data_IF_489088616573
#
_entry.id   IF_489088616573
#
_cell.length_a   1.000
_cell.length_b   1.000
_cell.length_c   1.000
_cell.angle_alpha   90.00
_cell.angle_beta   90.00
_cell.angle_gamma   90.00
#
_symmetry.space_group_name_H-M   'P 1'
#
loop_
_entity.id
_entity.type
_entity.pdbx_description
1 polymer ?
#
# COMPACT_ATOMS: atom_id res chain seq x y z
N UNK A 1 15.61 -19.49 -44.54
CA UNK A 1 15.49 -20.47 -43.23
C UNK A 1 16.56 -19.61 -42.19
N UNK A 2 15.84 -18.72 -41.71
CA UNK A 2 16.09 -18.28 -40.09
C UNK A 2 14.64 -17.80 -39.66
N UNK A 3 14.76 -18.77 -38.43
CA UNK A 3 13.45 -19.02 -37.76
C UNK A 3 13.16 -17.43 -36.84
N UNK A 4 12.25 -16.63 -37.02
CA UNK A 4 11.92 -15.42 -36.54
C UNK A 4 11.32 -15.98 -34.99
N UNK A 5 12.10 -16.95 -34.18
CA UNK A 5 11.61 -16.84 -32.60
C UNK A 5 11.53 -16.12 -31.30
N UNK A 6 10.72 -16.00 -31.10
CA UNK A 6 10.16 -15.21 -29.59
C UNK A 6 10.58 -13.83 -29.45
N UNK A 7 9.51 -13.10 -29.58
CA UNK A 7 9.46 -11.61 -29.35
C UNK A 7 8.28 -12.27 -28.12
N UNK A 8 8.68 -12.91 -26.95
CA UNK A 8 7.49 -13.26 -25.78
C UNK A 8 8.40 -13.71 -24.68
N UNK A 9 9.91 -13.46 -24.44
CA UNK A 9 10.64 -13.28 -23.30
C UNK A 9 10.35 -12.73 -22.24
N UNK A 10 9.34 -12.68 -21.46
CA UNK A 10 8.77 -12.83 -20.03
C UNK A 10 10.63 -12.89 -19.13
N UNK A 11 10.73 -11.37 -18.82
CA UNK A 11 11.83 -11.21 -17.70
C UNK A 11 12.31 -12.14 -16.62
N UNK A 12 13.07 -12.75 -16.12
CA UNK A 12 13.04 -13.98 -15.06
C UNK A 12 12.65 -13.07 -13.91
N UNK A 13 11.42 -13.64 -12.95
CA UNK A 13 11.03 -13.56 -12.07
C UNK A 13 11.95 -12.15 -10.91
N UNK A 14 12.83 -12.66 -11.13
CA UNK A 14 13.59 -12.00 -9.69
C UNK A 14 13.80 -10.44 -9.84
N UNK A 15 13.94 -10.28 -11.44
CA UNK A 15 14.45 -9.11 -12.33
C UNK A 15 13.22 -8.32 -12.18
N UNK A 16 11.65 -8.94 -12.71
CA UNK A 16 10.55 -8.49 -12.35
C UNK A 16 10.69 -7.37 -10.84
N UNK A 17 10.25 -8.64 -9.80
CA UNK A 17 10.69 -8.39 -8.23
C UNK A 17 11.10 -6.97 -8.20
N UNK A 18 13.01 -7.31 -8.65
CA UNK A 18 13.28 -5.87 -8.46
C UNK A 18 13.28 -4.68 -9.32
N UNK A 19 12.61 -4.66 -9.95
CA UNK A 19 12.03 -3.47 -10.58
C UNK A 19 11.48 -2.85 -10.09
N UNK A 20 9.58 -4.23 -9.38
CA UNK A 20 8.87 -3.73 -8.75
C UNK A 20 9.26 -2.86 -7.37
N UNK A 21 10.04 -3.15 -6.83
CA UNK A 21 10.65 -2.89 -5.58
C UNK A 21 11.39 -1.88 -5.45
N UNK A 22 12.39 -1.45 -6.85
CA UNK A 22 12.67 -0.02 -7.12
C UNK A 22 11.39 0.97 -7.34
N UNK A 23 10.28 -0.05 -8.47
CA UNK A 23 9.29 0.97 -8.41
C UNK A 23 8.71 1.96 -7.17
N UNK A 24 8.34 0.82 -5.98
CA UNK A 24 8.13 1.24 -4.32
C UNK A 24 9.39 2.19 -3.81
N UNK A 25 10.17 2.43 -4.28
CA UNK A 25 11.34 3.39 -3.57
C UNK A 25 11.10 4.42 -4.52
N UNK A 26 10.39 4.54 -5.80
CA UNK A 26 10.42 5.97 -6.73
C UNK A 26 10.86 5.91 -7.97
N UNK A 27 11.56 4.23 -8.51
CA UNK A 27 12.19 4.32 -9.99
C UNK A 27 10.99 3.51 -11.18
N UNK A 28 11.36 4.22 -12.26
CA UNK A 28 10.17 4.38 -13.19
C UNK A 28 9.23 5.40 -12.95
N UNK A 29 8.90 5.86 -12.33
CA UNK A 29 7.80 7.46 -12.23
C UNK A 29 7.62 8.61 -13.45
N UNK A 30 7.01 8.24 -14.28
CA UNK A 30 7.36 8.72 -15.35
C UNK A 30 7.49 10.81 -14.85
N UNK A 31 8.36 11.65 -15.83
CA UNK A 31 8.65 13.08 -15.28
C UNK A 31 7.51 13.90 -15.45
N UNK A 32 6.50 13.47 -15.88
CA UNK A 32 5.17 14.29 -15.53
C UNK A 32 4.84 14.15 -14.42
N UNK A 33 4.65 12.46 -13.95
CA UNK A 33 4.14 12.34 -12.66
C UNK A 33 4.91 12.63 -11.12
N UNK A 34 6.25 12.66 -11.76
CA UNK A 34 7.23 13.39 -10.30
C UNK A 34 6.90 14.66 -10.07
N UNK A 35 7.14 15.38 -11.37
CA UNK A 35 7.01 16.92 -11.59
C UNK A 35 5.51 17.37 -10.66
N UNK A 36 4.23 16.99 -11.04
CA UNK A 36 3.39 16.67 -10.38
C UNK A 36 3.32 16.70 -8.89
N UNK A 37 3.57 15.31 -8.13
CA UNK A 37 4.37 15.23 -6.95
C UNK A 37 4.90 16.52 -6.29
N UNK A 38 6.33 16.34 -6.94
CA UNK A 38 6.80 17.97 -6.28
C UNK A 38 6.30 18.74 -5.98
N UNK A 39 5.16 19.23 -7.05
CA UNK A 39 4.35 20.32 -7.17
C UNK A 39 2.88 20.47 -5.94
N UNK A 40 2.50 19.65 -5.85
CA UNK A 40 1.65 19.20 -4.83
C UNK A 40 2.21 19.37 -3.50
N UNK A 41 3.15 18.52 -3.14
CA UNK A 41 4.32 18.87 -1.97
C UNK A 41 4.33 20.24 -1.21
N UNK A 42 5.07 21.21 -2.48
CA UNK A 42 5.32 22.87 -2.28
C UNK A 42 3.89 23.40 -2.52
N UNK A 43 3.30 23.31 -2.53
CA UNK A 43 1.66 23.84 -2.68
C UNK A 43 0.79 23.06 -1.30
N UNK A 44 1.43 22.11 -0.91
CA UNK A 44 0.91 20.76 0.23
C UNK A 44 -0.24 22.24 1.27
N UNK A 45 -0.19 23.40 1.60
CA UNK A 45 -0.96 24.40 1.96
C UNK A 45 -2.52 24.72 1.23
N UNK A 46 -2.31 24.34 0.21
CA UNK A 46 -3.62 24.46 -0.81
C UNK A 46 -4.24 23.40 -0.89
N UNK A 47 -5.24 23.41 -0.27
CA UNK A 47 -5.92 22.01 -0.13
C UNK A 47 -6.45 21.54 -1.54
N UNK A 48 -6.75 22.35 -2.29
CA UNK A 48 -7.47 21.82 -3.85
C UNK A 48 -6.35 21.71 -4.74
N UNK A 49 -5.57 22.84 -4.67
CA UNK A 49 -4.32 22.84 -5.48
C UNK A 49 -4.02 21.61 -5.13
N UNK A 50 -3.01 21.25 -3.90
CA UNK A 50 -2.04 19.79 -3.79
C UNK A 50 -3.02 19.03 -4.10
N UNK A 51 -4.49 18.73 -4.09
CA UNK A 51 -5.29 17.54 -4.37
C UNK A 51 -5.27 17.35 -6.30
N UNK A 52 -5.71 18.78 -7.17
CA UNK A 52 -6.13 18.68 -8.53
C UNK A 52 -4.28 18.15 -8.82
N UNK A 53 -3.72 18.62 -8.04
CA UNK A 53 -2.00 18.57 -8.69
C UNK A 53 -1.62 16.87 -8.05
N UNK A 54 -1.95 16.25 -7.28
CA UNK A 54 -1.67 14.28 -7.12
C UNK A 54 -3.03 13.53 -8.14
N UNK A 55 -4.13 14.34 -8.46
CA UNK A 55 -4.93 13.31 -8.86
C UNK A 55 -4.07 13.56 -10.32
N UNK A 56 -3.86 14.66 -10.92
CA UNK A 56 -3.39 14.42 -12.43
C UNK A 56 -1.34 14.12 -12.30
N UNK A 57 -1.12 13.38 -11.70
CA UNK A 57 -0.15 12.44 -10.64
C UNK A 57 -0.61 11.27 -11.45
N UNK A 58 -1.96 10.90 -10.59
CA UNK A 58 -2.08 9.61 -10.67
C UNK A 58 -2.77 9.34 -12.53
N UNK A 59 -3.44 10.42 -13.57
CA UNK A 59 -3.55 10.49 -14.27
C UNK A 59 -2.10 9.99 -15.08
N UNK A 60 -1.12 10.45 -14.83
CA UNK A 60 0.02 10.53 -15.82
C UNK A 60 0.43 9.13 -15.14
N UNK A 61 0.66 8.62 -14.19
CA UNK A 61 1.23 7.50 -13.81
C UNK A 61 -0.07 6.02 -13.07
N UNK A 62 -0.88 5.74 -13.19
CA UNK A 62 -1.84 5.19 -13.12
C UNK A 62 -1.44 4.06 -11.79
N UNK A 63 -1.17 3.41 -11.07
CA UNK A 63 -1.06 2.45 -9.78
C UNK A 63 0.61 2.52 -9.46
N UNK A 64 1.01 3.71 -9.85
CA UNK A 64 2.20 3.98 -9.17
C UNK A 64 2.41 3.72 -8.16
N UNK A 65 3.42 3.20 -7.27
CA UNK A 65 3.68 3.48 -5.84
C UNK A 65 3.67 4.37 -5.09
N UNK A 66 4.78 5.57 -5.79
CA UNK A 66 5.09 7.04 -5.30
C UNK A 66 3.77 7.89 -5.71
N UNK A 67 3.47 7.41 -6.53
CA UNK A 67 1.83 8.31 -6.74
C UNK A 67 0.98 8.29 -5.46
N UNK A 68 0.58 7.00 -5.19
CA UNK A 68 -0.63 5.71 -4.32
C UNK A 68 0.15 6.93 -3.06
N UNK A 69 1.24 6.67 -2.45
CA UNK A 69 1.80 6.82 -1.39
C UNK A 69 1.41 8.55 -1.15
N UNK A 70 1.90 9.47 -2.18
CA UNK A 70 1.29 10.58 -2.01
C UNK A 70 0.11 10.73 -1.98
N UNK A 71 -0.99 10.33 -2.58
CA UNK A 71 -2.22 10.55 -2.66
C UNK A 71 -2.53 10.15 -0.81
N UNK A 72 -2.29 8.97 -0.30
CA UNK A 72 -2.57 8.42 1.13
C UNK A 72 -2.50 9.03 1.59
N UNK A 73 -0.93 9.55 1.90
CA UNK A 73 -0.11 10.42 2.70
C UNK A 73 -1.13 12.14 2.83
N UNK A 74 -1.63 12.71 2.02
CA UNK A 74 -2.05 13.90 1.48
C UNK A 74 -3.31 13.70 2.81
N UNK A 75 -4.59 12.47 1.69
CA UNK A 75 -5.92 12.33 2.69
C UNK A 75 -5.62 11.67 4.06
N UNK A 76 -4.70 11.19 4.48
CA UNK A 76 -4.05 10.90 6.39
C UNK A 76 -4.09 12.45 6.74
N UNK A 77 -3.18 13.35 6.36
CA UNK A 77 -3.07 14.26 7.12
C UNK A 77 -4.09 15.03 6.86
N UNK A 78 -4.94 15.52 5.90
CA UNK A 78 -5.73 16.28 5.87
C UNK A 78 -7.08 15.90 6.42
N UNK A 79 -7.19 14.22 7.34
CA UNK A 79 -7.92 14.01 7.89
C UNK A 79 -9.34 13.57 7.20
N UNK A 80 -8.91 13.07 5.88
CA UNK A 80 -9.55 13.15 4.81
C UNK A 80 -9.77 11.23 5.08
N UNK A 81 -10.11 10.68 5.90
CA UNK A 81 -9.82 9.31 6.78
C UNK A 81 -10.68 7.86 5.53
N UNK A 82 -11.89 8.17 4.69
CA UNK A 82 -12.37 7.88 3.56
C UNK A 82 -11.53 8.05 2.35
N UNK A 83 -11.46 9.18 2.21
CA UNK A 83 -10.30 8.98 0.73
C UNK A 83 -9.09 8.20 0.64
N UNK A 84 -8.48 8.33 2.19
CA UNK A 84 -7.32 7.47 2.49
C UNK A 84 -7.84 6.13 2.24
N UNK A 85 -8.29 5.41 3.16
CA UNK A 85 -9.14 4.12 2.72
C UNK A 85 -9.03 3.53 1.27
N UNK A 86 -9.57 4.51 0.49
CA UNK A 86 -10.04 4.48 -0.45
C UNK A 86 -8.19 4.17 -1.10
N UNK A 87 -7.32 4.71 -1.38
CA UNK A 87 -6.34 4.90 -1.64
C UNK A 87 -5.23 4.03 -1.01
N UNK A 88 -5.62 3.68 -0.12
CA UNK A 88 -4.95 2.07 0.83
C UNK A 88 -5.18 0.61 0.38
N UNK A 89 -6.48 0.26 -0.21
CA UNK A 89 -7.33 -0.23 -0.73
C UNK A 89 -6.68 -0.68 -2.45
N UNK A 90 -6.20 0.68 -2.74
CA UNK A 90 -5.31 0.33 -4.40
C UNK A 90 -3.87 0.35 -3.84
N UNK A 91 -3.55 0.71 -3.10
CA UNK A 91 -2.29 0.18 -2.32
C UNK A 91 -1.97 -1.25 -2.65
N UNK A 92 -3.12 -1.99 -1.54
CA UNK A 92 -2.79 -3.32 -1.42
C UNK A 92 -3.55 -4.36 -2.50
N UNK A 93 -4.30 -3.69 -3.27
CA UNK A 93 -4.39 -4.52 -4.76
C UNK A 93 -3.16 -4.13 -5.55
N UNK A 94 -2.23 -3.04 -5.69
CA UNK A 94 -0.94 -3.13 -6.32
C UNK A 94 0.04 -3.94 -5.57
N UNK A 95 -0.18 -4.32 -4.25
CA UNK A 95 0.90 -4.94 -3.79
C UNK A 95 0.83 -6.85 -3.83
N UNK A 96 -0.86 -6.67 -3.66
CA UNK A 96 -0.73 -8.17 -4.08
C UNK A 96 -1.24 -8.30 -5.75
N UNK A 97 -1.30 -7.57 -6.61
CA UNK A 97 -1.14 -7.95 -7.99
C UNK A 97 0.69 -8.40 -8.19
N UNK A 98 1.69 -7.43 -7.67
CA UNK A 98 3.17 -7.31 -8.12
C UNK A 98 3.56 -8.45 -7.17
N UNK A 99 2.98 -9.24 -6.30
CA UNK A 99 2.87 -10.37 -5.66
C UNK A 99 2.92 -11.67 -6.31
N UNK A 100 1.52 -11.72 -7.06
CA UNK A 100 1.29 -12.42 -8.06
C UNK A 100 -0.24 -13.02 -6.96
N UNK A 101 -0.29 -12.60 -5.90
CA UNK A 101 -1.66 -12.99 -5.09
C UNK A 101 -2.88 -12.88 -5.12
N UNK A 102 -3.89 -13.40 -5.04
CA UNK A 102 -5.33 -13.37 -4.72
C UNK A 102 -5.52 -11.96 -4.32
N UNK A 103 -6.36 -11.16 -5.06
CA UNK A 103 -6.81 -9.87 -4.94
C UNK A 103 -7.63 -9.39 -3.12
N UNK A 104 -7.50 -10.42 -2.49
CA UNK A 104 -7.72 -10.16 -1.61
C UNK A 104 -7.12 -10.32 0.19
N UNK A 105 -6.68 -9.12 0.75
CA UNK A 105 -5.64 -9.62 1.75
C UNK A 105 -6.04 -10.95 2.57
N UNK A 106 -7.32 -11.06 3.10
CA UNK A 106 -7.30 -12.02 3.41
C UNK A 106 -7.07 -13.42 3.51
N UNK A 107 -6.79 -13.65 1.90
CA UNK A 107 -6.51 -14.59 1.68
C UNK A 107 -4.93 -14.80 1.11
N UNK A 108 -4.59 -13.54 1.86
CA UNK A 108 -2.91 -14.15 1.78
C UNK A 108 -2.53 -14.94 3.19
N UNK A 109 -1.03 -16.01 2.97
CA UNK A 109 -0.79 -16.74 3.65
C UNK A 109 0.66 -16.39 4.53
N UNK A 110 0.97 -17.20 5.45
CA UNK A 110 2.61 -16.66 5.49
C UNK A 110 3.51 -17.35 4.83
N UNK A 111 3.30 -17.98 4.13
CA UNK A 111 4.33 -18.89 3.30
C UNK A 111 4.12 -18.20 1.92
N UNK A 112 3.39 -16.97 1.29
CA UNK A 112 2.89 -16.55 0.34
C UNK A 112 4.02 -15.81 -0.43
N UNK A 113 5.12 -15.10 0.58
CA UNK A 113 5.79 -14.07 0.35
C UNK A 113 7.07 -14.23 1.85
N UNK A 114 7.97 -13.17 1.65
CA UNK A 114 8.89 -13.30 3.14
C UNK A 114 8.45 -11.77 3.50
N UNK A 115 7.44 -12.25 4.74
CA UNK A 115 6.70 -10.82 5.25
C UNK A 115 6.92 -10.72 6.50
N UNK A 116 7.99 -11.58 7.05
CA UNK A 116 8.91 -10.99 8.03
C UNK A 116 10.48 -10.65 7.56
N UNK A 117 10.81 -10.50 6.96
CA UNK A 117 12.36 -9.95 5.92
C UNK A 117 12.20 -8.51 5.90
N UNK A 118 13.25 -7.72 6.50
CA UNK A 118 12.95 -5.94 6.36
C UNK A 118 13.98 -5.77 5.00
N UNK A 119 14.31 -6.82 4.09
CA UNK A 119 15.00 -6.46 2.79
C UNK A 119 13.96 -6.92 1.93
N UNK A 120 12.75 -7.67 2.18
CA UNK A 120 11.03 -8.10 1.40
C UNK A 120 10.97 -6.30 1.14
N UNK A 121 11.11 -6.03 0.15
CA UNK A 121 10.32 -4.54 0.30
C UNK A 121 9.17 -4.55 -0.35
N UNK A 122 8.52 -5.39 -1.16
CA UNK A 122 6.73 -5.72 -1.80
C UNK A 122 6.25 -6.27 -0.82
N UNK A 123 6.50 -7.22 0.45
CA UNK A 123 6.14 -7.75 0.99
C UNK A 123 5.88 -6.87 2.52
N UNK A 124 7.17 -6.00 2.62
CA UNK A 124 7.15 -4.76 3.61
C UNK A 124 6.06 -3.71 2.93
N UNK A 125 6.22 -3.33 1.80
CA UNK A 125 4.97 -1.98 1.72
C UNK A 125 3.11 -2.73 1.52
N UNK A 126 3.23 -4.42 1.55
CA UNK A 126 2.24 -4.77 1.77
C UNK A 126 1.34 -4.69 3.37
N UNK A 127 2.51 -5.48 4.09
CA UNK A 127 2.54 -5.09 5.56
C UNK A 127 2.23 -3.70 6.19
N UNK A 128 2.74 -3.22 5.48
CA UNK A 128 2.84 -1.67 6.26
C UNK A 128 1.31 -0.72 5.61
N UNK A 129 1.58 -0.95 4.19
CA UNK A 129 -0.40 -0.77 3.35
C UNK A 129 -1.57 -1.24 4.51
N UNK A 130 -1.17 -2.65 5.11
CA UNK A 130 -2.38 -3.34 5.32
C UNK A 130 -2.62 -2.63 6.97
N UNK A 131 -1.28 -2.41 7.63
CA UNK A 131 -1.32 -2.06 9.41
C UNK A 131 -2.38 -0.45 8.98
N UNK A 132 -1.60 0.51 7.53
CA UNK A 132 -2.39 1.68 7.57
C UNK A 132 -4.08 1.55 7.51
N UNK A 133 -4.20 0.70 6.73
CA UNK A 133 -5.68 0.40 6.31
C UNK A 133 -6.56 -0.14 7.65
N UNK A 134 -5.78 -1.14 8.65
CA UNK A 134 -6.40 -1.60 10.22
C UNK A 134 -6.54 0.14 10.48
N UNK A 135 -5.48 0.42 11.06
CA UNK A 135 -5.75 1.63 11.61
C UNK A 135 -6.83 3.29 11.36
N UNK A 136 -6.98 3.20 10.15
CA UNK A 136 -7.90 4.03 9.46
C UNK A 136 -8.90 3.77 9.34
N UNK A 137 -9.39 1.84 9.71
CA UNK A 137 -10.71 1.48 9.84
C UNK A 137 -11.48 1.56 11.55
N UNK A 138 -10.45 0.99 12.05
CA UNK A 138 -10.73 1.42 13.44
C UNK A 138 -10.89 3.32 14.06
N UNK A 139 -10.12 4.13 13.34
CA UNK A 139 -10.20 5.20 13.35
C UNK A 139 -11.79 5.95 13.05
N UNK A 140 -12.22 5.30 11.73
CA UNK A 140 -13.84 5.51 11.26
C UNK A 140 -14.99 5.27 11.88
N UNK A 141 -14.56 4.07 12.91
CA UNK A 141 -15.83 3.18 13.87
C UNK A 141 -15.58 1.99 13.46
N UNK A 142 -14.90 1.28 12.30
CA UNK A 142 -15.45 -0.03 11.87
C UNK A 142 -13.78 -0.39 12.46
N UNK A 143 -14.33 -0.98 13.67
CA UNK A 143 -13.39 -1.97 14.45
C UNK A 143 -13.09 -3.13 14.20
N UNK A 144 -13.56 -3.93 13.88
CA UNK A 144 -13.72 -5.52 13.27
C UNK A 144 -13.26 -5.50 12.35
N UNK A 145 -13.27 -4.74 10.98
CA UNK A 145 -12.71 -4.72 9.63
C UNK A 145 -10.76 -4.38 10.55
N UNK A 146 -10.28 -3.64 11.22
CA UNK A 146 -9.83 -2.82 11.66
C UNK A 146 -9.20 -4.48 12.29
N UNK A 147 -9.34 -4.63 13.28
CA UNK A 147 -9.22 -6.19 13.97
C UNK A 147 -8.83 -7.25 13.49
N UNK A 148 -9.60 -7.69 11.92
CA UNK A 148 -9.27 -8.93 11.54
C UNK A 148 -8.09 -8.05 10.49
N UNK A 149 -7.55 -7.16 10.29
CA UNK A 149 -6.53 -6.58 9.54
C UNK A 149 -5.27 -6.98 10.34
N UNK A 150 -5.34 -6.59 11.17
CA UNK A 150 -4.18 -6.58 12.30
C UNK A 150 -3.87 -8.24 12.37
N UNK A 151 -5.15 -8.82 12.92
CA UNK A 151 -4.87 -10.31 13.16
C UNK A 151 -3.92 -11.15 12.26
N UNK A 152 -4.51 -10.65 10.86
CA UNK A 152 -4.18 -11.03 9.56
C UNK A 152 -2.29 -10.74 9.48
N UNK A 153 -2.06 -9.65 9.88
CA UNK A 153 -0.50 -9.15 10.07
C UNK A 153 0.32 -9.43 10.91
N UNK A 154 -0.55 -9.63 12.07
CA UNK A 154 0.25 -10.97 13.07
C UNK A 154 0.57 -12.44 12.61
N UNK A 155 -0.53 -12.70 11.63
CA UNK A 155 -0.39 -14.15 11.44
C UNK A 155 0.71 -14.27 10.37
N UNK A 156 1.26 -13.13 9.20
CA UNK A 156 1.77 -13.32 8.02
C UNK A 156 3.37 -12.73 9.07
N UNK A 157 3.48 -12.07 9.99
CA UNK A 157 4.70 -11.69 10.97
C UNK A 157 4.95 -12.02 12.16
N UNK A 158 4.66 -13.05 12.84
CA UNK A 158 4.72 -13.77 14.58
C UNK A 158 5.49 -12.70 14.75
N UNK A 159 6.83 -12.29 14.19
CA UNK A 159 7.36 -11.61 15.07
C UNK A 159 7.21 -10.01 15.79
N UNK A 160 5.92 -9.83 14.98
CA UNK A 160 5.52 -8.19 14.76
C UNK A 160 6.46 -7.36 14.76
N UNK A 161 7.35 -7.59 13.61
CA UNK A 161 8.60 -6.08 12.99
C UNK A 161 8.02 -4.97 12.79
N UNK A 162 6.37 -5.12 12.75
CA UNK A 162 5.92 -3.84 12.27
C UNK A 162 5.20 -3.08 13.34
N UNK A 163 5.34 -3.45 14.45
CA UNK A 163 4.46 -3.28 16.05
C UNK A 163 2.78 -2.89 15.52
N UNK A 164 2.28 -4.08 15.12
CA UNK A 164 1.10 -4.49 14.66
C UNK A 164 0.22 -4.83 16.44
N UNK A 165 0.69 -5.46 16.67
CA UNK A 165 0.08 -6.19 18.48
C UNK A 165 -0.41 -4.76 18.99
N UNK A 166 0.39 -3.94 19.39
CA UNK A 166 0.01 -2.38 19.36
C UNK A 166 -1.59 -2.02 19.17
N UNK A 167 -1.91 -2.41 17.68
CA UNK A 167 -3.51 -1.94 16.76
C UNK A 167 -4.52 -2.95 17.45
N UNK A 168 -3.80 -4.39 18.15
CA UNK A 168 -4.73 -4.96 18.26
C UNK A 168 -5.43 -5.06 19.75
N UNK A 169 -4.05 -4.67 20.48
CA UNK A 169 -4.56 -4.22 21.79
C UNK A 169 -5.56 -3.02 22.03
N UNK A 170 -5.83 -1.69 20.92
CA UNK A 170 -6.60 -0.41 21.03
C UNK A 170 -7.85 -1.09 20.26
N UNK A 171 -7.82 -2.06 19.68
CA UNK A 171 -9.30 -2.73 18.64
C UNK A 171 -9.78 -3.32 19.70
N UNK A 172 -9.25 -4.32 21.42
CA UNK A 172 -9.70 -4.83 21.85
C UNK A 172 -10.37 -3.98 22.92
N UNK A 173 -9.79 -2.99 23.03
CA UNK A 173 -9.75 -1.75 24.33
C UNK A 173 -11.42 -1.60 23.39
N UNK A 174 -11.44 -0.62 22.36
CA UNK A 174 -12.41 -0.31 21.69
C UNK A 174 -14.04 -1.30 21.88
N UNK A 175 -13.69 -2.41 21.34
CA UNK A 175 -14.55 -3.15 21.45
C UNK A 175 -15.31 -3.54 22.66
N UNK A 176 -14.88 -3.86 23.56
CA UNK A 176 -15.24 -3.37 25.39
C UNK A 176 -16.07 -2.33 25.62
N UNK A 177 -15.72 -1.54 25.26
CA UNK A 177 -16.85 -0.20 25.34
C UNK A 177 -17.56 0.04 24.62
N UNK A 178 -17.66 -0.98 23.31
CA UNK A 178 -19.26 -0.72 22.68
C UNK A 178 -20.16 -1.66 23.16
N UNK A 179 -19.66 -2.81 23.60
CA UNK A 179 -20.64 -3.70 24.46
C UNK A 179 -21.12 -3.28 25.55
N UNK A 180 -20.97 -2.31 26.24
CA UNK A 180 -21.47 -1.68 27.49
C UNK A 180 -22.84 -0.70 27.55
#
# INVERSE_FOLDING_TARGET
>A
MFASDDIDAKAPAALEIDAIAASILGEGLPAVAERRLREAAASYHLDDVAETLLLEALEAAPHHPAVLIGLYRFYFYKGRLADAISVARACLDKALSELGLAGDWRAVQPGDADFGSYSAVLPRFFTFTLKGYAYLHMRTGAIEEGRAAVTKLLALDPSDKINAGLLLDIADRMGAEDED
#
